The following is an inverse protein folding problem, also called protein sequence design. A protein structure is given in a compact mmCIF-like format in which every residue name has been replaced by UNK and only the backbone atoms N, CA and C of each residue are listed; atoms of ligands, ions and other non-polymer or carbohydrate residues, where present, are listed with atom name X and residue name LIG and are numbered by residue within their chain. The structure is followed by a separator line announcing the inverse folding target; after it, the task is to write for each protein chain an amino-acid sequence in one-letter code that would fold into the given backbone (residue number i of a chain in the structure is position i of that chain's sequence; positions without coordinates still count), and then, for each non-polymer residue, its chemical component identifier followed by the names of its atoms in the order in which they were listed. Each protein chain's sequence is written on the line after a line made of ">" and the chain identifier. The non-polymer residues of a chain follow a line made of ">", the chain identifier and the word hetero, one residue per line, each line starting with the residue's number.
data_IF_662534184547
#
_entry.id   IF_662534184547
#
_cell.length_a   1.000
_cell.length_b   1.000
_cell.length_c   1.000
_cell.angle_alpha   90.00
_cell.angle_beta   90.00
_cell.angle_gamma   90.00
#
_symmetry.space_group_name_H-M   'P 1'
#
loop_
_entity.id
_entity.type
_entity.pdbx_description
1 polymer ?
#
# COMPACT_ATOMS: atom_id res chain seq x y z
N UNK A 1 -7.05 -12.44 -24.03
CA UNK A 1 -6.97 -11.01 -22.99
C UNK A 1 -7.69 -11.44 -22.07
N UNK A 2 -6.46 -11.58 -21.00
CA UNK A 2 -6.71 -12.00 -19.44
C UNK A 2 -8.01 -10.60 -18.85
N UNK A 3 -8.65 -11.13 -18.65
CA UNK A 3 -9.64 -9.70 -18.14
C UNK A 3 -9.02 -8.80 -16.85
N UNK A 4 -9.16 -7.77 -16.80
CA UNK A 4 -8.24 -6.55 -16.01
C UNK A 4 -8.71 -7.39 -14.25
N UNK A 5 -8.05 -7.44 -13.51
CA UNK A 5 -7.89 -8.12 -12.15
C UNK A 5 -8.65 -6.61 -11.28
N UNK A 6 -9.85 -6.85 -10.55
CA UNK A 6 -10.49 -5.84 -9.93
C UNK A 6 -9.91 -5.91 -8.49
N UNK A 7 -9.49 -5.48 -7.80
CA UNK A 7 -8.90 -5.51 -6.38
C UNK A 7 -10.46 -4.46 -5.74
N UNK A 8 -10.42 -5.61 -4.36
CA UNK A 8 -11.40 -4.53 -3.45
C UNK A 8 -11.02 -3.44 -2.86
N UNK A 9 -11.56 -2.22 -3.00
CA UNK A 9 -11.48 -1.30 -1.81
C UNK A 9 -11.58 -1.42 -0.58
N UNK A 10 -11.34 -0.16 0.07
CA UNK A 10 -11.66 -0.18 1.71
C UNK A 10 -13.40 -0.36 1.66
N UNK A 11 -13.81 0.26 1.14
CA UNK A 11 -15.44 0.50 1.07
C UNK A 11 -16.43 -0.98 0.48
N UNK A 12 -15.51 -1.65 -0.23
CA UNK A 12 -15.94 -2.95 -0.61
C UNK A 12 -15.90 -4.00 0.76
N UNK A 13 -14.85 -3.72 1.28
CA UNK A 13 -14.25 -4.90 2.41
C UNK A 13 -15.54 -4.45 3.52
N UNK A 14 -15.73 -3.07 3.80
CA UNK A 14 -16.37 -2.31 5.13
C UNK A 14 -18.16 -2.49 4.55
N UNK A 15 -18.21 -2.90 3.47
CA UNK A 15 -19.49 -2.90 2.97
C UNK A 15 -19.74 -4.76 2.84
N UNK A 16 -18.97 -5.27 2.86
CA UNK A 16 -19.10 -7.10 2.91
C UNK A 16 -19.21 -7.33 3.96
N UNK A 17 -18.43 -6.64 5.51
CA UNK A 17 -18.44 -7.34 6.80
C UNK A 17 -19.90 -6.98 7.78
N UNK A 18 -20.46 -5.25 7.19
CA UNK A 18 -21.71 -4.80 7.16
C UNK A 18 -22.80 -5.64 6.70
N UNK A 19 -22.96 -6.35 5.61
CA UNK A 19 -24.31 -6.85 4.92
C UNK A 19 -25.16 -7.12 5.79
N UNK A 20 -26.50 -7.03 5.69
CA UNK A 20 -27.29 -7.90 6.79
C UNK A 20 -28.18 -9.32 5.76
N UNK A 21 -27.16 -10.30 5.90
CA UNK A 21 -27.76 -11.34 5.31
C UNK A 21 -29.02 -12.06 5.63
N UNK A 22 -30.04 -11.35 5.94
CA UNK A 22 -31.75 -11.42 5.92
C UNK A 22 -31.84 -10.64 5.25
N UNK A 23 -31.42 -9.24 4.54
CA UNK A 23 -32.15 -8.23 4.08
C UNK A 23 -32.11 -9.06 2.60
N UNK A 24 -33.13 -9.12 1.83
CA UNK A 24 -33.15 -9.55 0.40
C UNK A 24 -32.88 -8.15 -0.43
N UNK A 25 -32.08 -6.89 0.13
CA UNK A 25 -31.72 -5.81 -0.45
C UNK A 25 -30.67 -5.96 -1.93
N UNK A 26 -31.16 -6.13 -2.82
CA UNK A 26 -30.13 -5.48 -3.83
C UNK A 26 -28.77 -4.63 -3.31
N UNK A 27 -27.90 -5.31 -4.10
CA UNK A 27 -26.65 -4.65 -3.45
C UNK A 27 -26.04 -3.72 -3.69
N UNK A 28 -26.86 -2.94 -4.96
CA UNK A 28 -26.68 -1.10 -5.31
C UNK A 28 -27.68 -0.31 -4.12
N UNK A 29 -28.39 -1.11 -3.96
CA UNK A 29 -29.65 -0.33 -2.98
C UNK A 29 -29.13 -0.60 -1.57
N UNK A 30 -28.33 -1.47 -0.79
CA UNK A 30 -27.54 -1.93 0.25
C UNK A 30 -26.40 -0.83 -0.01
N UNK A 31 -25.35 -0.71 -0.97
CA UNK A 31 -24.49 0.15 -1.13
C UNK A 31 -24.92 2.13 -1.02
N UNK A 32 -25.97 2.32 -1.42
CA UNK A 32 -26.48 3.48 -0.64
C UNK A 32 -26.77 3.84 0.18
N UNK A 33 -27.79 2.77 0.72
CA UNK A 33 -28.04 2.86 2.22
C UNK A 33 -26.76 2.94 3.12
N UNK A 34 -25.40 2.19 3.34
CA UNK A 34 -24.23 2.12 3.60
C UNK A 34 -23.32 3.06 3.54
N UNK A 35 -22.98 4.17 2.66
CA UNK A 35 -22.48 4.67 2.28
C UNK A 35 -22.21 5.81 3.41
N UNK A 36 -23.31 6.51 3.44
CA UNK A 36 -23.36 7.95 5.03
C UNK A 36 -22.93 6.83 6.10
N UNK A 37 -23.06 6.11 6.64
CA UNK A 37 -22.35 5.21 7.72
C UNK A 37 -21.02 4.64 7.34
N UNK A 38 -20.44 4.62 6.18
CA UNK A 38 -18.92 4.68 5.94
C UNK A 38 -17.99 5.89 6.37
N UNK A 39 -19.08 7.08 5.65
CA UNK A 39 -18.58 8.54 5.72
C UNK A 39 -18.17 9.19 7.50
N UNK A 40 -19.20 8.81 7.79
CA UNK A 40 -19.40 8.83 9.27
C UNK A 40 -18.33 8.66 10.70
N UNK A 41 -17.96 6.87 9.64
CA UNK A 41 -16.67 6.18 10.44
C UNK A 41 -15.94 7.16 10.79
N UNK A 42 -14.98 6.96 12.02
CA UNK A 42 -13.99 7.77 12.06
C UNK A 42 -12.27 6.50 11.21
N UNK A 43 -11.43 7.56 11.22
CA UNK A 43 -10.32 6.98 10.07
C UNK A 43 -9.66 6.09 10.88
N UNK A 44 -9.57 5.98 12.40
CA UNK A 44 -8.89 4.74 13.01
C UNK A 44 -9.45 3.55 12.77
N UNK A 45 -11.04 3.83 12.70
CA UNK A 45 -12.36 2.91 12.44
C UNK A 45 -11.75 2.20 11.23
N UNK A 46 -11.89 2.82 9.63
CA UNK A 46 -11.76 2.96 8.59
C UNK A 46 -10.13 2.27 7.90
N UNK A 47 -9.33 2.50 8.99
CA UNK A 47 -8.19 1.85 8.79
C UNK A 47 -7.89 0.17 8.53
N UNK A 48 -8.65 -0.62 9.17
CA UNK A 48 -8.59 -2.46 8.64
C UNK A 48 -9.06 -2.92 7.72
N UNK A 49 -10.13 -1.64 7.14
CA UNK A 49 -10.63 -2.22 5.64
C UNK A 49 -9.18 -1.74 4.39
N UNK A 50 -8.81 -0.24 4.38
CA UNK A 50 -7.39 -0.08 3.96
C UNK A 50 -6.54 -0.97 3.99
N UNK A 51 -6.20 -1.35 4.93
CA UNK A 51 -5.07 -2.77 4.85
C UNK A 51 -5.56 -3.84 4.50
N UNK A 52 -6.44 -4.00 4.91
CA UNK A 52 -7.50 -5.09 3.68
C UNK A 52 -7.66 -5.07 2.61
N UNK A 53 -7.95 -3.65 1.91
CA UNK A 53 -7.89 -3.61 0.74
C UNK A 53 -6.30 -3.77 -0.10
N UNK A 54 -5.10 -3.26 0.84
CA UNK A 54 -3.99 -2.65 0.24
C UNK A 54 -3.21 -4.45 0.28
N UNK A 55 -4.01 -5.18 1.10
CA UNK A 55 -3.34 -6.83 1.42
C UNK A 55 -4.26 -7.29 0.07
N UNK A 56 -4.81 -7.35 -0.14
CA UNK A 56 -5.81 -8.16 -1.37
C UNK A 56 -5.71 -7.50 -2.65
N UNK A 57 -5.16 -6.00 -3.21
CA UNK A 57 -4.13 -5.86 -3.92
C UNK A 57 -2.81 -6.06 -3.95
N UNK A 58 -1.97 -5.74 -3.51
CA UNK A 58 -0.80 -7.03 -3.40
C UNK A 58 -0.84 -8.24 -3.65
N UNK A 59 -1.80 -9.21 -2.98
CA UNK A 59 -2.08 -10.46 -3.24
C UNK A 59 -2.54 -10.40 -4.68
N UNK A 60 -3.32 -10.13 -5.22
CA UNK A 60 -3.69 -10.35 -6.52
C UNK A 60 -2.89 -9.84 -7.61
N UNK A 61 -1.99 -8.93 -7.45
CA UNK A 61 -1.14 -8.25 -8.68
C UNK A 61 -0.17 -8.81 -8.41
N UNK A 62 0.51 -9.73 -7.28
CA UNK A 62 1.44 -11.13 -7.46
C UNK A 62 0.74 -11.82 -8.16
N UNK A 63 -0.53 -12.58 -7.65
CA UNK A 63 -1.39 -13.58 -8.80
C UNK A 63 -0.98 -13.60 -10.06
N UNK A 64 -1.59 -12.44 -10.61
CA UNK A 64 -1.61 -11.68 -12.08
C UNK A 64 -0.06 -11.56 -12.71
N UNK A 65 1.19 -12.39 -12.44
CA UNK A 65 2.44 -11.67 -12.85
C UNK A 65 2.70 -10.18 -12.56
N UNK A 66 2.46 -9.59 -11.71
CA UNK A 66 2.38 -8.53 -11.43
C UNK A 66 2.80 -7.08 -12.35
N UNK A 67 3.31 -6.21 -12.23
CA UNK A 67 2.83 -5.26 -13.23
C UNK A 67 4.53 -5.10 -14.16
N UNK A 68 5.73 -5.62 -13.98
CA UNK A 68 6.62 -5.95 -14.59
C UNK A 68 7.65 -5.16 -14.49
N UNK A 69 7.26 -4.21 -13.59
CA UNK A 69 8.73 -2.93 -13.23
C UNK A 69 8.50 -3.28 -11.25
N UNK A 70 7.89 -3.79 -10.71
CA UNK A 70 7.95 -3.63 -9.55
C UNK A 70 7.73 -4.83 -9.05
N UNK A 71 8.28 -5.07 -7.34
CA UNK A 71 7.94 -6.53 -6.91
C UNK A 71 7.34 -5.75 -5.57
N UNK A 72 5.97 -5.99 -5.20
CA UNK A 72 5.72 -5.24 -4.11
C UNK A 72 5.39 -6.87 -3.00
N UNK A 73 5.35 -5.97 -1.92
CA UNK A 73 5.02 -6.73 -0.50
C UNK A 73 4.02 -6.53 0.33
N UNK A 74 3.51 -7.04 1.59
CA UNK A 74 2.53 -6.51 2.22
C UNK A 74 3.37 -6.88 3.69
N UNK A 75 3.19 -5.77 4.41
CA UNK A 75 3.89 -5.85 6.17
C UNK A 75 3.07 -4.96 7.09
N UNK A 76 2.24 -6.10 8.12
CA UNK A 76 1.50 -5.80 9.02
C UNK A 76 2.48 -5.52 10.79
N UNK A 77 2.19 -4.43 11.24
CA UNK A 77 2.50 -4.69 12.90
C UNK A 77 1.46 -3.99 13.39
N UNK A 78 0.79 -4.22 14.07
CA UNK A 78 -0.25 -4.01 14.83
C UNK A 78 -1.63 -3.34 13.97
N UNK A 79 -1.52 -1.56 14.11
CA UNK A 79 -2.51 -1.27 14.12
C UNK A 79 -1.88 -0.15 12.42
N UNK A 80 -0.78 -0.35 12.07
CA UNK A 80 0.13 0.10 10.98
C UNK A 80 0.65 -1.08 10.10
N UNK A 81 0.20 -0.65 8.76
CA UNK A 81 0.90 -1.61 7.91
C UNK A 81 1.19 -0.76 6.30
N UNK A 82 2.31 -1.83 5.66
CA UNK A 82 3.15 -1.18 4.31
C UNK A 82 2.60 -1.86 3.57
N UNK A 83 3.04 -1.02 2.34
CA UNK A 83 2.81 -1.84 0.90
C UNK A 83 4.78 -1.82 0.76
N UNK A 84 5.28 -2.51 0.32
CA UNK A 84 6.85 -2.60 -0.04
C UNK A 84 6.64 -2.41 -1.16
N UNK A 85 7.46 -1.84 -2.27
CA UNK A 85 7.62 -2.00 -3.44
C UNK A 85 9.13 -1.51 -3.95
N UNK A 86 9.78 -2.88 -4.38
CA UNK A 86 11.03 -2.87 -4.52
C UNK A 86 10.87 -3.01 -6.33
N UNK A 87 11.90 -2.17 -7.31
CA UNK A 87 12.23 -2.16 -8.19
C UNK A 87 12.77 -3.45 -8.87
N UNK A 88 12.75 -4.13 -10.07
CA UNK A 88 12.53 -4.90 -10.73
C UNK A 88 13.90 -4.42 -11.59
N UNK A 89 15.22 -4.59 -11.22
CA UNK A 89 16.57 -4.52 -11.65
C UNK A 89 16.90 -5.35 -13.06
N UNK A 90 16.31 -4.87 -14.06
CA UNK A 90 16.64 -5.57 -15.62
C UNK A 90 17.87 -5.07 -16.01
N UNK A 91 18.96 -6.43 -16.05
CA UNK A 91 19.89 -6.82 -15.96
C UNK A 91 20.16 -6.06 -17.89
N UNK A 92 20.79 -4.69 -18.33
CA UNK A 92 20.46 -4.59 -19.39
C UNK A 92 21.55 -5.31 -20.19
N UNK A 93 21.37 -6.94 -20.65
CA UNK A 93 22.67 -6.87 -21.67
C UNK A 93 23.14 -5.83 -22.85
N UNK A 94 23.71 -4.99 -22.04
CA UNK A 94 24.60 -4.52 -23.54
C UNK A 94 25.09 -5.60 -24.44
N UNK A 95 24.83 -5.76 -25.90
CA UNK A 95 25.14 -6.38 -26.58
C UNK A 95 26.67 -7.00 -27.01
N UNK A 96 26.78 -8.09 -26.53
CA UNK A 96 28.31 -8.46 -26.75
C UNK A 96 28.24 -9.00 -28.39
N UNK A 97 28.62 -8.24 -28.87
CA UNK A 97 29.36 -8.87 -30.01
C UNK A 97 30.81 -8.75 -29.77
N UNK A 98 30.97 -10.06 -30.00
CA UNK A 98 32.87 -10.73 -30.20
C UNK A 98 33.57 -10.78 -28.75
N UNK A 99 33.52 -11.67 -28.16
CA UNK A 99 35.26 -12.13 -27.50
C UNK A 99 35.34 -11.52 -26.43
N UNK A 100 35.81 -12.68 -25.51
CA UNK A 100 36.68 -12.56 -23.94
C UNK A 100 36.22 -12.54 -22.86
N UNK A 101 35.31 -14.32 -21.97
CA UNK A 101 36.21 -13.94 -20.95
C UNK A 101 36.67 -13.05 -20.29
N UNK A 102 35.58 -12.37 -19.06
CA UNK A 102 36.14 -12.27 -17.76
C UNK A 102 34.75 -12.70 -17.14
N UNK A 103 34.76 -13.59 -15.84
CA UNK A 103 33.69 -12.99 -14.94
C UNK A 103 33.82 -11.59 -14.28
N UNK A 104 33.49 -10.54 -14.16
CA UNK A 104 33.85 -9.85 -13.44
C UNK A 104 32.22 -9.32 -12.71
N UNK A 105 31.87 -9.90 -12.11
CA UNK A 105 30.63 -9.58 -11.12
C UNK A 105 31.09 -7.80 -10.70
N UNK A 106 30.39 -7.10 -11.26
CA UNK A 106 30.43 -5.65 -10.86
C UNK A 106 29.17 -5.44 -10.21
N UNK A 107 29.33 -6.14 -8.60
CA UNK A 107 28.68 -5.36 -7.69
C UNK A 107 29.04 -4.10 -7.14
N UNK A 108 28.35 -2.90 -8.55
CA UNK A 108 28.34 -1.37 -7.95
C UNK A 108 27.38 -1.34 -6.46
N UNK A 109 28.16 -1.72 -5.39
CA UNK A 109 27.89 -1.40 -3.91
C UNK A 109 28.25 0.39 -4.03
N UNK A 110 27.65 1.30 -4.66
CA UNK A 110 27.32 2.55 -4.21
C UNK A 110 27.19 2.87 -3.11
N UNK A 111 27.86 2.69 -2.12
CA UNK A 111 28.07 3.19 -0.84
C UNK A 111 28.03 4.91 -1.39
N UNK A 112 26.11 4.94 -0.54
CA UNK A 112 25.63 5.89 -0.01
C UNK A 112 25.81 6.24 0.92
N UNK A 113 26.80 7.33 0.98
CA UNK A 113 27.81 8.10 2.25
C UNK A 113 26.24 8.39 3.09
N UNK A 114 25.28 7.69 3.78
CA UNK A 114 24.44 7.85 4.81
C UNK A 114 25.16 9.01 5.88
N UNK A 115 25.36 9.76 5.49
CA UNK A 115 25.55 11.03 6.28
C UNK A 115 24.65 11.15 7.22
N UNK A 116 25.44 9.92 8.76
CA UNK A 116 24.55 9.75 9.84
C UNK A 116 24.21 11.45 10.21
N UNK A 117 23.16 11.81 10.02
CA UNK A 117 22.45 12.94 10.51
C UNK A 117 22.38 12.39 11.88
N UNK A 118 22.43 12.54 13.10
CA UNK A 118 22.49 11.96 14.26
C UNK A 118 21.02 13.14 14.69
N UNK A 119 19.86 12.58 14.42
CA UNK A 119 18.78 12.75 14.79
C UNK A 119 18.60 13.27 16.26
N UNK A 120 18.45 13.63 16.90
CA UNK A 120 18.52 14.38 18.48
C UNK A 120 17.30 13.38 18.84
N UNK A 121 17.07 12.44 19.79
CA UNK A 121 15.98 11.54 20.24
C UNK A 121 14.87 12.45 20.69
N UNK A 122 13.90 12.53 19.58
CA UNK A 122 13.01 13.32 20.90
C UNK A 122 12.34 12.26 21.30
N UNK A 123 12.19 13.06 22.64
CA UNK A 123 11.61 12.32 23.75
C UNK A 123 9.83 11.78 23.21
N UNK A 124 9.26 11.08 23.55
CA UNK A 124 8.57 10.35 22.84
C UNK A 124 7.10 11.25 23.37
N UNK A 125 6.95 12.07 24.02
CA UNK A 125 6.13 12.94 24.71
C UNK A 125 5.60 14.12 24.00
N UNK A 126 6.82 14.44 22.73
CA UNK A 126 6.35 15.45 21.46
C UNK A 126 5.83 15.66 20.84
N UNK A 127 5.70 13.84 20.34
CA UNK A 127 5.07 13.66 19.09
C UNK A 127 3.47 14.04 19.03
N UNK A 128 3.08 14.47 20.39
CA UNK A 128 1.49 15.48 19.96
C UNK A 128 1.18 16.35 20.21
N UNK A 129 2.20 17.05 19.23
CA UNK A 129 1.34 18.51 19.06
C UNK A 129 0.01 18.33 17.94
N UNK A 130 -1.00 18.73 18.78
CA UNK A 130 -2.34 18.91 18.19
C UNK A 130 -2.76 19.84 17.45
N UNK A 131 -3.19 19.43 16.29
CA UNK A 131 -3.06 21.06 14.58
C UNK A 131 -4.46 21.22 15.45
N UNK A 132 -4.66 21.86 16.31
CA UNK A 132 -6.14 22.46 16.90
C UNK A 132 -6.18 23.59 15.50
N UNK A 133 -6.57 23.46 14.34
CA UNK A 133 -7.44 24.86 13.44
C UNK A 133 -7.76 25.87 14.06
N UNK A 134 -7.40 26.84 14.44
CA UNK A 134 -7.94 27.62 15.27
C UNK A 134 -9.22 28.11 13.78
N UNK A 135 -10.61 27.90 13.98
CA UNK A 135 -11.34 28.49 12.99
C UNK A 135 -12.08 29.53 13.05
N UNK A 136 -11.08 30.56 13.05
CA UNK A 136 -11.44 31.93 13.39
C UNK A 136 -11.14 32.52 11.71
N UNK A 137 -12.26 32.36 11.07
CA UNK A 137 -12.45 33.36 9.56
C UNK A 137 -14.05 33.61 9.72
N UNK A 138 -14.32 34.88 10.18
CA UNK A 138 -15.19 35.43 10.20
C UNK A 138 -16.36 35.60 8.62
#
# INVERSE_FOLDING_TARGET
>A
MSKPVRHMNAFICYRKDNIDHGSKLKMTDYSRFIAPKWQDESDLFKRKYYQAAAKDYVEKEMASGGNGTTIKSFEQFGNIAFVNETPICHGVNLRDDDSQNSDQYFLYNRNNDIKQETVPIINEEDLFKEFTIDSDFY
#
